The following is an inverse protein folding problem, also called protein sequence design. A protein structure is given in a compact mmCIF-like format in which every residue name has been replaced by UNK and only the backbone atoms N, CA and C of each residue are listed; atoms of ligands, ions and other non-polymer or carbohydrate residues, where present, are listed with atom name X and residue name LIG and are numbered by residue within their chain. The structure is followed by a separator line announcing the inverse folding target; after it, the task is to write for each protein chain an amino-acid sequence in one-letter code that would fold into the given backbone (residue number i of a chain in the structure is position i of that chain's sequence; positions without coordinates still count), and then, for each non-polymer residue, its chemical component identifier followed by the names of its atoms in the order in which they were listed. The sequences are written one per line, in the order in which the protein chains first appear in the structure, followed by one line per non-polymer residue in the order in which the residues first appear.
data_IF_872459510620
#
_entry.id   IF_872459510620
#
_cell.length_a   1.000
_cell.length_b   1.000
_cell.length_c   1.000
_cell.angle_alpha   90.00
_cell.angle_beta   90.00
_cell.angle_gamma   90.00
#
_symmetry.space_group_name_H-M   'P 1'
#
loop_
_entity.id
_entity.type
_entity.pdbx_description
1 polymer ?
#
# COMPACT_ATOMS: atom_id res chain seq x y z
N UNK A 1 -38.08 -8.55 -35.02
CA UNK A 1 -37.46 -9.36 -34.71
C UNK A 1 -36.14 -8.82 -33.53
N UNK A 2 -36.37 -8.57 -32.73
CA UNK A 2 -35.15 -8.01 -31.81
C UNK A 2 -34.43 -9.03 -30.90
N UNK A 3 -33.15 -8.98 -30.83
CA UNK A 3 -32.66 -10.33 -30.09
C UNK A 3 -30.71 -9.15 -30.11
N UNK A 4 -30.58 -8.48 -29.54
CA UNK A 4 -30.19 -8.83 -27.88
C UNK A 4 -28.64 -9.54 -28.14
N UNK A 5 -27.69 -8.36 -28.36
CA UNK A 5 -26.59 -8.33 -27.82
C UNK A 5 -26.03 -8.81 -27.06
N UNK A 6 -25.53 -9.88 -26.18
CA UNK A 6 -25.26 -10.05 -25.44
C UNK A 6 -23.73 -9.44 -25.20
N UNK A 7 -23.43 -8.23 -24.92
CA UNK A 7 -22.30 -7.67 -24.17
C UNK A 7 -21.78 -8.66 -23.12
N UNK A 8 -20.30 -9.22 -23.84
CA UNK A 8 -19.77 -10.16 -22.79
C UNK A 8 -18.33 -8.95 -22.78
N UNK A 9 -18.55 -8.56 -21.69
CA UNK A 9 -17.83 -7.38 -21.25
C UNK A 9 -16.84 -8.04 -20.40
N UNK A 10 -15.74 -8.06 -21.83
CA UNK A 10 -14.37 -8.72 -20.21
C UNK A 10 -13.98 -7.44 -19.27
N UNK A 11 -13.68 -8.06 -18.15
CA UNK A 11 -12.91 -7.09 -17.87
C UNK A 11 -11.85 -6.35 -18.10
N UNK A 12 -11.64 -5.50 -18.49
CA UNK A 12 -11.11 -4.61 -18.88
C UNK A 12 -10.07 -4.34 -17.42
N UNK A 13 -8.76 -5.17 -17.22
CA UNK A 13 -7.63 -4.85 -16.49
C UNK A 13 -7.64 -2.67 -16.23
N UNK A 14 -8.29 -2.31 -15.51
CA UNK A 14 -8.09 -1.08 -15.79
C UNK A 14 -7.19 -0.80 -15.13
N UNK A 15 -6.26 0.42 -15.74
CA UNK A 15 -4.67 0.76 -15.46
C UNK A 15 -4.91 1.11 -14.01
N UNK A 16 -3.93 0.29 -13.01
CA UNK A 16 -4.21 0.36 -12.04
C UNK A 16 -2.83 0.83 -11.24
N UNK A 17 -3.24 2.66 -10.69
CA UNK A 17 -2.24 3.30 -10.40
C UNK A 17 -2.44 3.15 -8.62
N UNK A 18 -1.37 2.62 -8.30
CA UNK A 18 -1.10 2.20 -6.71
C UNK A 18 -0.64 3.49 -5.69
N UNK A 19 -1.09 4.50 -5.14
CA UNK A 19 -0.60 5.24 -4.04
C UNK A 19 -0.14 4.43 -2.89
N UNK A 20 0.86 4.58 -2.73
CA UNK A 20 1.74 3.77 -1.17
C UNK A 20 2.26 5.21 -0.43
N UNK A 21 2.37 5.37 0.75
CA UNK A 21 2.72 6.14 2.16
C UNK A 21 3.97 5.96 2.04
N UNK A 22 4.96 6.57 1.68
CA UNK A 22 6.58 6.48 2.50
C UNK A 22 6.80 7.72 3.88
N UNK A 23 7.58 7.12 4.54
CA UNK A 23 8.56 8.49 5.52
C UNK A 23 9.63 7.73 5.88
N UNK A 24 10.79 8.70 6.41
CA UNK A 24 12.17 8.34 6.43
C UNK A 24 11.91 7.03 8.20
N UNK A 25 12.19 6.08 7.62
CA UNK A 25 11.98 4.76 8.79
C UNK A 25 12.54 3.50 8.30
N UNK A 26 14.01 4.00 8.37
CA UNK A 26 15.48 2.44 7.99
C UNK A 26 14.92 1.47 9.38
N UNK A 27 15.39 0.01 8.06
CA UNK A 27 15.26 0.25 6.92
C UNK A 27 14.26 -0.32 5.95
N UNK A 28 13.30 0.20 6.59
CA UNK A 28 11.92 -0.32 5.45
C UNK A 28 11.82 0.84 4.45
N UNK A 29 11.83 1.95 4.82
CA UNK A 29 12.24 3.42 3.84
C UNK A 29 12.58 4.26 4.19
N UNK A 30 14.07 4.72 2.83
CA UNK A 30 15.05 5.50 3.17
C UNK A 30 15.33 5.48 1.88
N UNK A 31 16.37 6.97 2.00
CA UNK A 31 16.65 7.80 0.45
C UNK A 31 18.33 7.11 0.38
N UNK A 32 18.28 6.74 -0.53
CA UNK A 32 20.07 5.94 -0.93
C UNK A 32 20.34 6.90 -2.10
N UNK A 33 21.13 8.09 -2.32
CA UNK A 33 21.52 8.41 -3.26
C UNK A 33 20.61 8.96 -4.06
N UNK A 34 19.76 9.67 -3.84
CA UNK A 34 18.50 10.28 -4.36
C UNK A 34 16.92 9.17 -4.54
N UNK A 35 17.42 7.90 -4.35
CA UNK A 35 16.23 7.02 -4.86
C UNK A 35 15.47 6.61 -3.63
N UNK A 36 13.96 6.37 -3.49
CA UNK A 36 13.93 5.64 -2.27
C UNK A 36 14.04 4.01 -2.46
N UNK A 37 14.54 3.64 -1.66
CA UNK A 37 15.28 2.13 -1.32
C UNK A 37 14.53 1.57 0.19
N UNK A 38 14.63 0.47 0.54
CA UNK A 38 14.31 -0.20 2.04
C UNK A 38 13.39 -1.38 1.39
N UNK A 39 13.49 -2.36 2.73
CA UNK A 39 12.56 -3.82 2.52
C UNK A 39 11.19 -2.93 2.31
N UNK A 40 10.80 -2.54 2.44
CA UNK A 40 8.95 -2.24 2.06
C UNK A 40 8.66 -1.80 0.70
N UNK A 41 9.79 -0.46 0.48
CA UNK A 41 9.95 0.00 -0.69
C UNK A 41 10.05 -1.39 -2.06
N UNK A 42 10.99 -1.90 -1.52
CA UNK A 42 11.22 -3.07 -2.94
C UNK A 42 10.23 -4.31 -2.63
N UNK A 43 9.81 -4.67 -1.70
CA UNK A 43 8.22 -5.18 -1.33
C UNK A 43 7.06 -5.30 -2.02
N UNK A 44 7.33 -3.85 -2.15
CA UNK A 44 5.66 -2.98 -2.94
C UNK A 44 6.02 -3.10 -4.78
N UNK A 45 7.28 -2.42 -4.59
CA UNK A 45 7.68 -2.50 -6.04
C UNK A 45 7.23 -3.66 -6.81
N UNK A 46 8.44 -4.91 -6.19
CA UNK A 46 7.96 -6.23 -6.68
C UNK A 46 6.32 -6.86 -6.90
N UNK A 47 5.80 -6.38 -6.19
CA UNK A 47 4.33 -6.83 -5.64
C UNK A 47 3.55 -6.43 -6.97
N UNK A 48 4.05 -4.92 -7.32
CA UNK A 48 2.67 -4.30 -8.40
C UNK A 48 3.24 -4.54 -9.58
N UNK A 49 4.86 -4.41 -9.50
CA UNK A 49 5.22 -5.27 -10.98
C UNK A 49 5.02 -6.66 -11.41
N UNK A 50 4.64 -7.42 -10.41
CA UNK A 50 4.22 -8.86 -10.76
C UNK A 50 2.71 -8.57 -11.34
N UNK A 51 1.95 -8.02 -10.60
CA UNK A 51 0.49 -7.58 -10.76
C UNK A 51 0.32 -6.14 -12.10
N UNK A 52 1.16 -6.06 -13.02
CA UNK A 52 1.49 -4.73 -14.03
C UNK A 52 0.56 -3.94 -13.47
N UNK A 53 0.86 -3.35 -11.78
CA UNK A 53 -0.30 -2.01 -11.65
C UNK A 53 1.55 -1.01 -11.69
N UNK A 54 0.82 0.47 -11.70
CA UNK A 54 1.36 1.44 -11.37
C UNK A 54 1.84 1.68 -9.90
N UNK A 55 3.03 2.43 -9.68
CA UNK A 55 3.29 2.54 -8.00
C UNK A 55 3.37 3.97 -8.16
N UNK A 56 3.06 4.70 -7.29
CA UNK A 56 3.25 6.24 -7.02
C UNK A 56 4.13 6.27 -5.37
N UNK A 57 5.23 6.45 -5.18
CA UNK A 57 5.26 6.85 -3.32
C UNK A 57 4.72 8.35 -3.07
N UNK A 58 4.15 8.15 -1.96
CA UNK A 58 3.89 9.74 -1.16
C UNK A 58 4.52 9.70 0.22
N UNK A 59 4.91 10.58 0.41
CA UNK A 59 5.51 11.34 1.60
C UNK A 59 4.81 11.83 2.27
N UNK A 60 4.60 11.14 3.38
CA UNK A 60 4.03 11.94 4.35
C UNK A 60 3.78 11.13 5.86
N UNK A 61 3.67 12.04 7.41
CA UNK A 61 3.25 11.73 8.24
C UNK A 61 2.73 10.33 8.79
N UNK A 62 2.54 9.26 10.09
CA UNK A 62 2.18 8.39 10.22
C UNK A 62 0.80 8.62 10.58
N UNK A 63 0.65 10.00 11.20
CA UNK A 63 -0.83 10.04 11.57
C UNK A 63 -1.93 10.95 10.26
N UNK A 64 -1.19 11.57 9.61
CA UNK A 64 -1.28 12.12 7.99
C UNK A 64 -1.99 10.93 7.42
N UNK A 65 -0.98 9.97 7.46
CA UNK A 65 -1.21 8.78 6.55
C UNK A 65 -2.59 7.96 6.56
N UNK A 66 -3.30 7.66 7.84
CA UNK A 66 -4.04 6.93 8.53
C UNK A 66 -5.21 8.28 7.92
N UNK A 67 -5.09 9.42 8.30
CA UNK A 67 -6.46 9.58 7.48
C UNK A 67 -6.92 9.59 6.40
N UNK A 68 -5.66 10.06 5.30
CA UNK A 68 -5.85 9.86 3.89
C UNK A 68 -6.08 8.47 3.54
N UNK A 69 -5.83 7.35 4.35
CA UNK A 69 -6.21 5.78 3.93
C UNK A 69 -7.86 5.98 3.92
N UNK A 70 -8.20 6.38 5.30
CA UNK A 70 -9.67 5.98 5.76
C UNK A 70 -10.38 7.39 4.70
N UNK A 71 -10.02 8.29 4.08
CA UNK A 71 -10.93 9.18 3.17
C UNK A 71 -10.84 8.86 1.85
N UNK A 72 -8.89 7.89 1.43
CA UNK A 72 -9.22 7.31 -0.09
C UNK A 72 -8.45 8.27 -0.54
N UNK A 73 -7.87 9.16 0.11
CA UNK A 73 -6.42 9.72 -0.65
C UNK A 73 -5.18 8.96 -0.92
N UNK A 74 -5.12 7.76 -0.49
CA UNK A 74 -4.05 7.16 -0.68
C UNK A 74 -4.03 5.56 -0.02
N UNK A 75 -4.12 5.24 -1.30
CA UNK A 75 -4.48 3.40 -1.38
C UNK A 75 -3.89 2.50 -0.37
N UNK A 76 -2.46 2.43 -0.14
CA UNK A 76 -1.60 1.69 0.62
C UNK A 76 -0.99 2.50 1.76
N UNK A 77 -0.86 1.96 2.74
CA UNK A 77 0.03 2.28 3.88
C UNK A 77 0.86 0.55 4.07
N UNK A 78 2.12 0.75 4.12
CA UNK A 78 2.75 -0.77 4.94
C UNK A 78 3.32 -0.38 6.43
N UNK A 79 3.56 -1.68 7.12
CA UNK A 79 3.34 -1.70 8.36
C UNK A 79 2.85 -1.44 9.12
N UNK A 80 1.45 -0.86 8.84
CA UNK A 80 0.44 -1.03 9.80
C UNK A 80 -0.24 -2.22 10.39
N UNK A 81 -0.20 -1.94 12.10
CA UNK A 81 -1.14 -3.03 12.85
C UNK A 81 -2.11 -3.03 12.26
N UNK A 82 -2.66 -4.71 12.64
CA UNK A 82 -4.04 -4.30 12.38
C UNK A 82 -4.63 -4.56 13.27
N UNK A 83 -5.91 -4.13 13.66
CA UNK A 83 -6.69 -3.60 14.79
C UNK A 83 -7.97 -3.76 14.26
N UNK A 84 -9.03 -3.84 14.95
CA UNK A 84 -10.82 -3.82 14.86
C UNK A 84 -10.97 -2.60 14.47
N UNK A 85 -10.41 -1.12 14.30
CA UNK A 85 -10.66 0.16 14.17
C UNK A 85 -10.36 0.45 13.15
N UNK A 86 -9.22 -0.09 12.28
CA UNK A 86 -8.75 -0.30 11.18
C UNK A 86 -9.48 -0.67 10.22
N UNK A 87 -9.83 -2.08 10.76
CA UNK A 87 -10.80 -3.13 9.52
C UNK A 87 -11.84 -2.77 9.19
N UNK A 88 -12.48 -1.68 10.06
CA UNK A 88 -13.86 -0.63 9.54
C UNK A 88 -13.44 -0.06 7.97
N UNK A 89 -12.71 0.33 7.68
CA UNK A 89 -12.07 1.17 6.47
C UNK A 89 -10.66 0.58 5.62
N UNK A 90 -10.04 -0.76 6.21
CA UNK A 90 -8.55 -0.97 5.47
C UNK A 90 -9.03 -2.36 5.56
N UNK A 91 -8.18 -2.96 4.20
CA UNK A 91 -8.13 -4.51 4.24
C UNK A 91 -6.61 -4.35 4.43
N UNK A 92 -6.52 -5.83 5.01
CA UNK A 92 -4.99 -6.43 4.51
C UNK A 92 -4.78 -7.65 4.39
N UNK A 93 -3.65 -7.76 3.73
CA UNK A 93 -2.92 -8.52 2.73
C UNK A 93 -2.71 -9.59 3.93
N UNK A 94 -2.71 -11.32 3.65
CA UNK A 94 -2.20 -12.21 4.46
C UNK A 94 -1.13 -11.79 4.64
N UNK A 95 -0.67 -12.12 5.97
CA UNK A 95 0.55 -12.03 6.72
C UNK A 95 2.31 -12.01 5.82
N UNK A 96 2.51 -10.89 5.12
CA UNK A 96 3.42 -10.69 4.27
C UNK A 96 5.04 -10.33 5.61
N UNK A 97 4.60 -10.55 6.75
CA UNK A 97 5.95 -9.85 7.64
C UNK A 97 5.71 -10.51 8.99
N UNK A 98 6.67 -10.45 10.04
CA UNK A 98 6.68 -10.57 11.18
C UNK A 98 6.09 -9.53 12.03
N UNK A 99 5.26 -9.46 12.67
CA UNK A 99 4.40 -8.72 14.03
C UNK A 99 5.69 -9.08 14.63
N UNK A 100 6.46 -7.54 14.90
CA UNK A 100 7.03 -6.99 16.11
C UNK A 100 6.24 -6.72 17.40
N UNK A 101 7.07 -7.15 18.24
CA UNK A 101 6.51 -6.35 19.83
C UNK A 101 6.74 -4.62 19.94
N UNK A 102 6.12 -4.27 20.10
CA UNK A 102 6.65 -2.86 20.26
C UNK A 102 7.90 -3.31 21.94
N UNK A 103 8.68 -2.30 21.63
CA UNK A 103 9.80 -2.61 22.50
C UNK A 103 10.31 -1.49 23.38
N UNK A 104 10.52 -1.06 24.10
CA UNK A 104 10.65 -0.01 25.05
C UNK A 104 12.07 0.01 25.53
N UNK A 105 13.07 1.14 24.77
CA UNK A 105 14.46 1.02 25.20
C UNK A 105 14.45 2.16 26.38
N UNK A 106 14.97 1.81 27.51
CA UNK A 106 15.79 3.15 27.86
C UNK A 106 17.42 3.07 28.10
N UNK A 107 18.01 4.41 27.84
CA UNK A 107 19.52 4.35 28.17
C UNK A 107 19.74 4.02 29.94
#
# INVERSE_FOLDING_TARGET
MLAFILCFSAPSYGDCDISLRWDDDPPYFMVQEGKLVGIDADLVREAMGRLGCGLSFQKMPWARALRELRDGHVDMLSGAYRTTEREEYAHYSEVVGLVSPNILFIR
#
